data_IF_971569792727
#
_entry.id   IF_971569792727
#
_cell.length_a   1.000
_cell.length_b   1.000
_cell.length_c   1.000
_cell.angle_alpha   90.00
_cell.angle_beta   90.00
_cell.angle_gamma   90.00
#
_symmetry.space_group_name_H-M   'P 1'
#
loop_
_entity.id
_entity.type
_entity.pdbx_description
1 polymer ?
#
# COMPACT_ATOMS: atom_id res chain seq x y z
N UNK A 1 5.15 9.19 -2.12
CA UNK A 1 4.45 8.36 -1.35
C UNK A 1 2.82 7.94 -1.55
N UNK A 2 2.27 8.45 -1.83
CA UNK A 2 1.13 7.82 -3.05
C UNK A 2 0.80 7.80 -4.39
N UNK A 3 2.42 8.48 -4.66
CA UNK A 3 2.77 8.25 -6.18
C UNK A 3 3.23 6.73 -6.46
N UNK A 4 3.80 6.35 -5.32
CA UNK A 4 4.79 4.76 -5.40
C UNK A 4 3.91 3.86 -5.13
N UNK A 5 2.66 4.35 -3.94
CA UNK A 5 1.71 2.82 -4.11
C UNK A 5 0.64 2.69 -5.13
N UNK A 6 1.03 4.07 -6.27
CA UNK A 6 -0.17 4.03 -7.40
C UNK A 6 0.53 3.31 -8.46
N UNK A 7 2.03 3.34 -8.79
CA UNK A 7 2.70 2.94 -8.90
C UNK A 7 2.99 1.16 -9.01
N UNK A 8 2.78 1.08 -7.59
CA UNK A 8 2.79 -0.65 -7.24
C UNK A 8 1.63 -0.70 -7.57
N UNK A 9 0.50 -0.79 -7.18
CA UNK A 9 -0.69 -1.15 -7.85
C UNK A 9 -0.60 -1.10 -9.49
N UNK A 10 -0.37 -0.71 -9.86
CA UNK A 10 -0.38 -0.40 -11.63
C UNK A 10 0.74 -1.35 -12.19
N UNK A 11 1.82 -2.17 -11.50
CA UNK A 11 2.54 -3.14 -11.88
C UNK A 11 2.06 -4.11 -12.04
N UNK A 12 2.58 -4.96 -13.28
CA UNK A 12 1.93 -6.02 -14.20
C UNK A 12 3.66 -6.89 -14.51
N UNK A 13 3.89 -7.97 -13.56
CA UNK A 13 3.14 -8.19 -12.79
C UNK A 13 3.03 -7.75 -11.48
N UNK A 14 2.18 -7.70 -11.08
CA UNK A 14 1.81 -7.78 -9.34
C UNK A 14 2.78 -7.77 -8.31
N UNK A 15 3.07 -6.86 -7.69
CA UNK A 15 4.12 -7.48 -6.34
C UNK A 15 3.59 -6.95 -5.36
N UNK A 16 3.24 -7.92 -4.21
CA UNK A 16 2.83 -6.99 -2.60
C UNK A 16 3.78 -6.40 -2.36
N UNK A 17 3.32 -5.43 -1.38
CA UNK A 17 4.02 -4.37 -0.47
C UNK A 17 3.20 -4.44 0.57
N UNK A 18 4.24 -3.92 1.40
CA UNK A 18 3.93 -3.37 2.92
C UNK A 18 4.14 -1.70 3.28
N UNK A 19 2.88 -1.25 3.18
CA UNK A 19 2.93 0.07 3.85
C UNK A 19 3.26 0.55 5.13
N UNK A 20 3.85 1.13 5.46
CA UNK A 20 4.60 1.80 6.77
C UNK A 20 3.85 2.89 6.82
N UNK A 21 3.10 2.90 8.27
CA UNK A 21 2.61 4.40 8.69
C UNK A 21 3.22 4.77 9.91
N UNK A 22 3.65 6.13 9.95
CA UNK A 22 3.97 6.96 11.06
C UNK A 22 3.96 6.63 13.03
N UNK A 23 2.23 6.14 12.45
CA UNK A 23 1.66 5.59 13.73
C UNK A 23 2.20 4.54 14.77
N UNK A 24 3.34 3.70 13.59
CA UNK A 24 3.82 2.36 13.94
C UNK A 24 3.21 1.54 12.70
N UNK A 25 2.08 1.58 12.31
CA UNK A 25 1.30 0.41 12.06
C UNK A 25 2.10 -0.05 10.46
N UNK A 26 1.42 -0.69 10.23
CA UNK A 26 1.84 -1.88 8.81
C UNK A 26 0.59 -2.50 8.33
N UNK A 27 0.79 -1.99 6.81
CA UNK A 27 -0.42 -2.68 6.22
C UNK A 27 -0.26 -3.79 4.99
N UNK A 28 -0.27 -4.71 5.25
CA UNK A 28 0.39 -5.33 3.46
C UNK A 28 -0.89 -5.34 2.58
N UNK A 29 -0.15 -5.27 1.04
CA UNK A 29 -1.26 -5.17 -0.06
C UNK A 29 -0.74 -6.73 -0.61
N UNK A 30 -2.01 -7.30 -0.46
CA UNK A 30 -1.73 -8.76 -1.15
C UNK A 30 -2.23 -8.81 -2.92
N UNK A 31 -2.83 -8.17 -3.19
CA UNK A 31 -3.08 -8.05 -4.38
C UNK A 31 -4.21 -6.71 -4.49
N UNK A 32 -3.66 -6.37 -6.13
CA UNK A 32 -4.15 -4.55 -6.23
C UNK A 32 -5.44 -4.89 -6.02
N UNK A 33 -6.40 -5.48 -5.82
CA UNK A 33 -7.77 -5.38 -5.46
C UNK A 33 -7.94 -5.05 -3.47
N UNK A 34 -6.63 -5.21 -2.85
CA UNK A 34 -7.14 -4.96 -1.51
C UNK A 34 -6.20 -3.40 -1.02
N UNK A 35 -6.06 -2.76 -2.09
CA UNK A 35 -6.06 -1.52 -1.83
C UNK A 35 -6.04 -0.53 -3.38
N UNK A 36 -6.93 0.87 -3.14
CA UNK A 36 -7.91 1.40 -4.06
C UNK A 36 -7.16 3.13 -3.68
N UNK A 37 -6.58 4.13 -4.66
CA UNK A 37 -6.79 5.32 -4.52
C UNK A 37 -7.61 6.00 -4.91
N UNK A 38 -7.95 6.64 -4.06
CA UNK A 38 -8.86 7.62 -3.95
C UNK A 38 -8.34 8.63 -5.64
N UNK A 39 -9.94 8.78 -6.06
CA UNK A 39 -9.60 9.60 -7.66
C UNK A 39 -8.74 10.93 -6.90
N UNK A 40 -9.77 11.94 -6.28
CA UNK A 40 -8.78 13.03 -5.60
C UNK A 40 -7.19 12.78 -5.12
N UNK A 41 -7.04 11.89 -4.86
CA UNK A 41 -5.68 11.34 -4.51
C UNK A 41 -5.56 12.03 -2.95
N UNK A 42 -6.80 12.02 -2.15
CA UNK A 42 -6.71 12.41 -1.03
C UNK A 42 -6.39 11.59 -0.25
N UNK A 43 -6.65 10.31 -0.63
CA UNK A 43 -6.22 9.17 0.77
C UNK A 43 -6.01 7.67 -0.01
N UNK A 44 -5.46 6.80 0.82
CA UNK A 44 -5.45 5.04 -0.03
C UNK A 44 -6.25 4.36 0.91
N UNK A 45 -7.35 3.75 -0.01
CA UNK A 45 -8.07 2.95 1.05
C UNK A 45 -7.27 1.71 1.14
N UNK A 46 -7.06 0.47 2.09
CA UNK A 46 -6.68 -0.54 2.15
C UNK A 46 -7.58 -1.52 3.35
N UNK A 47 -7.98 -2.87 2.25
CA UNK A 47 -8.59 -4.07 3.25
C UNK A 47 -8.09 -4.89 3.53
N UNK A 48 -7.45 -5.27 4.80
CA UNK A 48 -7.52 -5.76 5.69
C UNK A 48 -7.58 -7.16 5.77
N UNK A 49 -6.45 -8.24 5.73
CA UNK A 49 -7.67 -9.99 5.99
C UNK A 49 -8.75 -9.91 6.89
N UNK A 50 -8.14 -9.34 8.02
CA UNK A 50 -9.41 -9.26 9.00
C UNK A 50 -10.57 -8.36 8.39
N UNK A 51 -10.77 -8.49 7.42
CA UNK A 51 -11.92 -7.31 7.29
C UNK A 51 -12.47 -6.08 7.52
N UNK A 52 -11.12 -5.26 7.70
CA UNK A 52 -10.93 -3.93 8.36
C UNK A 52 -10.81 -3.04 6.74
N UNK A 53 -11.18 -2.21 7.32
CA UNK A 53 -11.10 -1.49 6.13
C UNK A 53 -10.28 0.38 6.49
N UNK A 54 -9.28 -0.01 6.53
CA UNK A 54 -8.37 1.61 6.74
C UNK A 54 -8.31 2.95 5.27
N UNK A 55 -8.38 4.43 6.36
CA UNK A 55 -8.34 5.11 5.38
C UNK A 55 -6.48 6.09 5.81
N UNK A 56 -6.10 5.88 4.87
CA UNK A 56 -4.59 6.98 5.09
C UNK A 56 -4.34 7.73 4.48
N UNK A 57 -4.61 9.17 4.98
CA UNK A 57 -3.70 10.65 4.49
C UNK A 57 -2.43 9.98 3.93
N UNK A 58 -1.84 9.95 2.61
CA UNK A 58 -0.44 10.63 2.78
C UNK A 58 0.37 10.92 3.23
N UNK A 59 -0.05 11.74 3.94
CA UNK A 59 0.99 12.62 4.92
C UNK A 59 1.47 11.29 6.02
N UNK A 60 0.62 10.80 6.38
CA UNK A 60 0.27 9.61 7.44
C UNK A 60 1.73 8.28 7.10
N UNK A 61 1.48 8.18 6.05
CA UNK A 61 2.17 7.06 5.11
C UNK A 61 4.23 7.28 5.51
N UNK A 62 4.89 6.66 5.96
CA UNK A 62 6.27 6.80 6.53
C UNK A 62 7.32 5.96 5.31
N UNK A 63 6.55 5.18 4.91
CA UNK A 63 7.34 4.34 3.99
C UNK A 63 6.49 2.74 3.04
N UNK A 64 7.56 2.66 2.23
CA UNK A 64 6.28 1.64 1.54
C UNK A 64 7.54 0.68 1.12
N UNK A 65 7.74 -0.77 1.28
CA UNK A 65 8.67 -1.94 0.82
C UNK A 65 7.83 -2.95 -0.11
N UNK A 66 8.46 -3.34 -1.16
CA UNK A 66 8.31 -4.60 -1.80
C UNK A 66 8.44 -5.90 -0.98
N UNK A 67 7.37 -6.43 -1.23
CA UNK A 67 7.95 -8.26 -0.39
C UNK A 67 7.95 -8.67 -1.85
N UNK A 68 9.20 -8.62 -1.91
CA UNK A 68 10.13 -9.39 -3.28
C UNK A 68 10.34 -10.51 -2.35
N UNK A 69 9.96 -11.64 -2.48
CA UNK A 69 9.97 -12.78 -2.38
C UNK A 69 11.77 -13.33 -2.79
N UNK A 70 12.23 -12.29 -3.49
CA UNK A 70 13.98 -12.25 -3.89
C UNK A 70 13.91 -10.59 -4.16
N UNK A 71 14.85 -10.26 -3.22
CA UNK A 71 15.64 -8.40 -3.71
C UNK A 71 16.30 -8.50 -2.27
N UNK A 72 17.33 -9.45 -2.31
CA UNK A 72 18.29 -9.48 -1.78
C UNK A 72 19.42 -9.16 -2.67
N UNK A 73 20.41 -7.87 -2.87
CA UNK A 73 21.32 -7.33 -3.47
C UNK A 73 22.16 -6.56 -2.63
#
# INVERSE_FOLDING_TARGET
>A
MIADVKDLLAGRPFIPFTIYIADGREVRVLSPDHAHIHPTRARVVVYSEDGRTHFFPPLLMSGVTVDSENGQH
#
